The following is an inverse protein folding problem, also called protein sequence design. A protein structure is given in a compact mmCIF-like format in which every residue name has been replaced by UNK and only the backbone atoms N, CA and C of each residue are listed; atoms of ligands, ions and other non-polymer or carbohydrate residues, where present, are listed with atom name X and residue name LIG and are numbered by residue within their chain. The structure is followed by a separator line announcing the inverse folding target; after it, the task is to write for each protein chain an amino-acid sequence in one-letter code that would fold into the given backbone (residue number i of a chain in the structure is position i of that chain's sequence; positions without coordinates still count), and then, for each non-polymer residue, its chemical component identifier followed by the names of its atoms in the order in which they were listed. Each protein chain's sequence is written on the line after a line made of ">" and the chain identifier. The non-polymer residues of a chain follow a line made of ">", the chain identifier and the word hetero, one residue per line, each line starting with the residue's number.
data_IF_587543147020
#
_entry.id   IF_587543147020
#
_cell.length_a   1.000
_cell.length_b   1.000
_cell.length_c   1.000
_cell.angle_alpha   90.00
_cell.angle_beta   90.00
_cell.angle_gamma   90.00
#
_symmetry.space_group_name_H-M   'P 1'
#
loop_
_entity.id
_entity.type
_entity.pdbx_description
1 polymer ?
#
# COMPACT_ATOMS: atom_id res chain seq x y z
N UNK A 1 25.91 32.64 -4.32
CA UNK A 1 24.49 32.85 -5.82
C UNK A 1 24.80 32.14 -7.04
N UNK A 2 25.76 31.84 -7.68
CA UNK A 2 25.93 31.46 -9.49
C UNK A 2 25.46 30.22 -9.46
N UNK A 3 25.79 29.07 -8.44
CA UNK A 3 25.59 27.88 -8.67
C UNK A 3 24.13 27.29 -9.04
N UNK A 4 23.10 28.56 -8.47
CA UNK A 4 21.47 28.15 -8.79
C UNK A 4 21.31 28.42 -10.07
N UNK A 5 21.92 29.41 -10.14
CA UNK A 5 21.57 30.17 -11.80
C UNK A 5 22.12 28.73 -13.17
N UNK A 6 23.28 28.53 -12.66
CA UNK A 6 23.82 27.31 -13.43
C UNK A 6 22.75 26.37 -13.58
N UNK A 7 22.18 25.74 -12.25
CA UNK A 7 20.94 24.63 -12.25
C UNK A 7 19.55 25.39 -13.27
N UNK A 8 19.60 26.09 -13.12
CA UNK A 8 18.30 26.73 -13.86
C UNK A 8 18.59 26.83 -15.15
N UNK A 9 19.55 27.39 -15.78
CA UNK A 9 20.06 27.25 -17.13
C UNK A 9 20.29 25.78 -17.62
N UNK A 10 20.60 24.72 -16.61
CA UNK A 10 20.80 23.82 -17.65
C UNK A 10 19.06 23.52 -17.48
N UNK A 11 18.48 23.73 -16.82
CA UNK A 11 17.25 23.04 -16.45
C UNK A 11 16.42 23.35 -18.24
N UNK A 12 16.58 24.97 -18.11
CA UNK A 12 15.74 25.63 -19.12
C UNK A 12 16.51 24.88 -20.89
N UNK A 13 18.06 25.04 -20.78
CA UNK A 13 18.21 23.82 -21.88
C UNK A 13 18.03 22.27 -22.35
N UNK A 14 17.50 21.97 -21.43
CA UNK A 14 16.82 20.37 -21.35
C UNK A 14 15.20 20.22 -22.15
N UNK A 15 14.37 21.51 -21.58
CA UNK A 15 13.06 21.40 -22.24
C UNK A 15 12.91 22.09 -23.68
N UNK A 16 14.06 22.40 -24.35
CA UNK A 16 14.29 22.70 -25.61
C UNK A 16 14.20 21.83 -27.45
N UNK A 17 14.07 20.15 -27.30
CA UNK A 17 13.89 19.52 -27.83
C UNK A 17 12.48 18.57 -27.77
N UNK A 18 11.52 19.93 -28.26
CA UNK A 18 10.57 19.12 -29.01
C UNK A 18 10.61 20.38 -30.42
N UNK A 19 10.84 19.24 -31.21
CA UNK A 19 10.51 19.94 -32.57
C UNK A 19 11.28 18.93 -33.85
N UNK A 20 10.69 18.10 -34.40
CA UNK A 20 11.10 17.88 -35.93
C UNK A 20 11.30 15.91 -34.85
N UNK A 21 10.31 15.33 -36.53
CA UNK A 21 9.67 13.79 -36.29
C UNK A 21 11.16 13.08 -37.05
N UNK A 22 10.93 11.65 -37.20
CA UNK A 22 10.30 11.00 -38.46
C UNK A 22 9.09 9.69 -38.14
N UNK A 23 8.25 9.46 -38.48
CA UNK A 23 7.11 8.25 -39.23
C UNK A 23 8.26 7.26 -39.27
N UNK A 24 8.16 5.62 -38.95
CA UNK A 24 8.62 4.67 -39.13
C UNK A 24 8.38 3.48 -38.35
N UNK A 25 7.41 3.16 -38.81
CA UNK A 25 6.36 1.84 -38.77
C UNK A 25 7.73 0.64 -38.65
N UNK A 26 7.83 -0.55 -37.25
CA UNK A 26 7.47 -1.53 -37.77
C UNK A 26 6.59 -2.25 -36.71
N UNK A 27 4.97 -2.79 -37.30
CA UNK A 27 5.01 -4.24 -37.83
C UNK A 27 5.06 -5.21 -36.30
N UNK A 28 3.46 -4.96 -36.25
CA UNK A 28 2.81 -6.22 -35.61
C UNK A 28 3.97 -7.48 -34.31
N UNK A 29 2.79 -7.17 -33.68
CA UNK A 29 2.10 -8.73 -32.66
C UNK A 29 1.04 -8.15 -31.85
N UNK A 30 -0.11 -9.02 -31.90
CA UNK A 30 -1.00 -9.09 -31.32
C UNK A 30 -1.77 -7.88 -30.52
N UNK A 31 -2.74 -7.50 -30.99
CA UNK A 31 -4.18 -7.08 -30.38
C UNK A 31 -5.30 -7.34 -31.50
N UNK A 32 -5.66 -8.38 -31.54
CA UNK A 32 -7.32 -8.30 -32.06
C UNK A 32 -7.81 -6.88 -31.02
N UNK A 33 -7.85 -5.74 -31.94
CA UNK A 33 -8.66 -5.00 -30.97
C UNK A 33 -10.32 -5.30 -32.06
N UNK A 34 -11.00 -5.73 -30.45
CA UNK A 34 -12.65 -5.90 -31.20
C UNK A 34 -13.24 -4.58 -31.15
N UNK A 35 -13.73 -4.28 -32.30
CA UNK A 35 -14.49 -3.39 -33.01
C UNK A 35 -15.24 -2.82 -31.94
N UNK A 36 -15.48 -2.36 -31.00
CA UNK A 36 -16.26 -2.01 -30.25
C UNK A 36 -17.42 -0.87 -30.99
N UNK A 37 -18.53 -0.68 -31.02
CA UNK A 37 -19.40 -0.09 -31.82
C UNK A 37 -19.56 0.70 -30.37
N UNK A 38 -19.70 2.55 -31.38
CA UNK A 38 -19.55 3.91 -30.35
C UNK A 38 -20.84 3.73 -29.49
N UNK A 39 -21.82 2.95 -29.68
CA UNK A 39 -22.89 2.67 -29.08
C UNK A 39 -22.66 2.04 -27.70
N UNK A 40 -21.64 0.94 -27.65
CA UNK A 40 -21.24 0.51 -26.58
C UNK A 40 -20.30 1.40 -25.21
N UNK A 41 -19.26 1.97 -26.54
CA UNK A 41 -18.49 2.97 -25.86
C UNK A 41 -19.06 3.96 -25.17
N UNK A 42 -20.50 4.75 -25.45
CA UNK A 42 -21.27 5.37 -24.53
C UNK A 42 -21.77 5.14 -23.30
N UNK A 43 -22.55 3.62 -23.52
CA UNK A 43 -22.62 2.78 -22.38
C UNK A 43 -21.91 2.53 -21.05
N UNK A 44 -20.61 1.94 -21.82
CA UNK A 44 -19.67 1.45 -20.53
C UNK A 44 -19.33 3.02 -19.89
N UNK A 45 -18.73 4.14 -20.56
CA UNK A 45 -19.17 5.46 -20.00
C UNK A 45 -20.01 6.09 -18.94
N UNK A 46 -20.98 5.55 -18.95
CA UNK A 46 -22.12 6.09 -18.55
C UNK A 46 -22.49 4.82 -16.94
N UNK A 47 -21.97 4.00 -16.85
CA UNK A 47 -21.67 3.07 -16.11
C UNK A 47 -20.62 3.25 -15.06
N UNK A 48 -19.18 3.75 -15.70
CA UNK A 48 -18.49 4.23 -15.21
C UNK A 48 -18.49 5.41 -13.97
N UNK A 49 -19.33 6.49 -14.72
CA UNK A 49 -19.97 7.47 -14.04
C UNK A 49 -20.65 7.23 -12.92
N UNK A 50 -21.84 6.37 -13.25
CA UNK A 50 -22.51 5.80 -12.19
C UNK A 50 -21.61 5.81 -11.00
N UNK A 51 -20.88 4.26 -11.05
CA UNK A 51 -19.46 4.07 -9.78
C UNK A 51 -19.03 4.84 -9.52
N UNK A 52 -18.54 5.90 -9.95
CA UNK A 52 -17.64 7.27 -9.30
C UNK A 52 -18.25 7.42 -8.33
N UNK A 53 -19.32 8.11 -9.05
CA UNK A 53 -20.78 9.19 -8.33
C UNK A 53 -20.75 7.86 -7.17
N UNK A 54 -21.38 6.45 -6.97
CA UNK A 54 -21.47 5.91 -5.96
C UNK A 54 -20.38 6.22 -5.07
N UNK A 55 -19.11 5.72 -5.19
CA UNK A 55 -18.16 6.06 -4.56
C UNK A 55 -17.79 6.99 -3.43
N UNK A 56 -17.78 8.13 -4.58
CA UNK A 56 -17.70 9.55 -4.43
C UNK A 56 -18.71 9.93 -3.50
N UNK A 57 -19.89 9.46 -2.94
CA UNK A 57 -21.06 9.91 -1.99
C UNK A 57 -20.66 8.64 -1.18
N UNK A 58 -20.01 7.51 -0.67
CA UNK A 58 -19.38 6.34 0.14
C UNK A 58 -18.31 7.35 0.90
N UNK A 59 -17.52 7.78 0.04
CA UNK A 59 -16.39 8.78 0.52
C UNK A 59 -16.96 9.63 1.33
N UNK A 60 -17.91 10.73 0.99
CA UNK A 60 -18.47 11.94 1.84
C UNK A 60 -19.20 11.04 3.18
N UNK A 61 -19.72 10.46 3.16
CA UNK A 61 -20.58 9.63 4.67
C UNK A 61 -19.83 9.20 5.22
N UNK A 62 -18.89 8.68 4.78
CA UNK A 62 -17.77 7.57 5.29
C UNK A 62 -15.92 7.78 4.98
N UNK A 63 -15.54 9.07 5.44
CA UNK A 63 -14.34 9.80 4.76
C UNK A 63 -13.20 8.49 5.07
N UNK A 64 -12.20 8.30 4.02
CA UNK A 64 -11.06 8.16 4.17
C UNK A 64 -10.26 7.72 5.10
N UNK A 65 -9.22 6.91 5.70
CA UNK A 65 -8.52 7.23 6.82
C UNK A 65 -7.06 7.84 6.43
N UNK A 66 -6.49 8.97 7.66
CA UNK A 66 -5.67 10.07 6.81
C UNK A 66 -4.56 9.01 6.63
N UNK A 67 -3.88 7.95 6.78
CA UNK A 67 -3.01 7.29 6.57
C UNK A 67 -3.81 6.38 6.11
N UNK A 68 -3.13 5.27 4.63
CA UNK A 68 -3.29 3.66 4.47
C UNK A 68 -1.68 2.76 4.41
N UNK A 69 -2.10 1.67 4.52
CA UNK A 69 -1.14 0.98 4.73
C UNK A 69 -0.33 0.01 3.77
N UNK A 70 0.87 -0.53 3.97
CA UNK A 70 1.16 -1.52 3.01
C UNK A 70 1.95 -2.15 3.43
N UNK A 71 1.85 -3.27 3.62
CA UNK A 71 3.47 -4.35 3.79
C UNK A 71 3.82 -4.77 2.03
N UNK A 72 5.22 -4.33 2.44
CA UNK A 72 5.51 -4.11 0.82
C UNK A 72 6.98 -4.85 0.94
N UNK A 73 7.37 -5.50 -0.39
CA UNK A 73 8.78 -5.90 -0.20
C UNK A 73 9.10 -5.67 -1.60
N UNK A 74 10.23 -4.28 -1.57
CA UNK A 74 10.89 -4.26 -2.56
C UNK A 74 11.72 -5.35 -2.91
N UNK A 75 11.51 -5.23 -4.60
CA UNK A 75 12.03 -6.38 -5.36
C UNK A 75 11.50 -7.83 -5.67
N UNK A 76 10.08 -7.57 -5.28
CA UNK A 76 8.90 -8.50 -5.53
C UNK A 76 8.26 -7.92 -6.34
N UNK A 77 7.09 -8.49 -7.04
CA UNK A 77 7.93 -10.26 -7.96
C UNK A 77 8.88 -10.18 -8.37
N UNK A 78 9.25 -9.51 -8.87
CA UNK A 78 10.24 -9.13 -9.97
C UNK A 78 11.61 -8.32 -9.21
N UNK A 79 12.82 -8.81 -9.54
CA UNK A 79 14.62 -8.49 -8.88
C UNK A 79 14.25 -7.12 -9.45
N UNK A 80 14.67 -6.08 -8.87
CA UNK A 80 15.09 -4.74 -8.78
C UNK A 80 16.82 -4.50 -8.35
N UNK A 81 17.82 -4.53 -8.57
CA UNK A 81 18.86 -4.35 -7.93
C UNK A 81 18.57 -2.80 -7.24
N UNK A 82 19.15 -3.18 -5.79
CA UNK A 82 18.91 -1.79 -5.14
C UNK A 82 19.89 -0.95 -5.58
N UNK A 83 20.27 0.30 -6.36
CA UNK A 83 20.90 1.30 -6.30
C UNK A 83 20.71 2.10 -5.08
N UNK A 84 22.35 2.03 -4.56
CA UNK A 84 22.47 2.50 -3.00
C UNK A 84 21.82 3.50 -2.56
N UNK A 85 20.36 3.95 -2.09
CA UNK A 85 19.73 4.76 -1.35
C UNK A 85 19.84 6.12 -2.19
N UNK A 86 20.45 5.75 -3.74
CA UNK A 86 20.20 7.06 -4.77
C UNK A 86 19.20 6.91 -5.50
N UNK A 87 18.27 7.80 -5.27
CA UNK A 87 17.05 8.08 -6.13
C UNK A 87 16.28 7.71 -6.86
N UNK A 88 16.51 6.28 -7.51
CA UNK A 88 15.71 5.92 -8.24
C UNK A 88 14.53 4.59 -8.08
N UNK A 89 12.89 5.40 -7.88
CA UNK A 89 12.40 4.42 -8.51
C UNK A 89 12.08 2.83 -7.67
N UNK A 90 11.69 2.64 -6.65
CA UNK A 90 10.53 1.63 -6.07
C UNK A 90 9.36 2.78 -6.59
N UNK A 91 8.97 2.00 -7.48
CA UNK A 91 7.35 2.43 -8.08
C UNK A 91 6.46 1.50 -7.22
N UNK A 92 5.54 2.07 -6.39
CA UNK A 92 4.54 1.28 -5.51
C UNK A 92 3.34 0.63 -6.02
N UNK A 93 3.86 -0.11 -7.73
CA UNK A 93 3.05 -0.61 -8.35
C UNK A 93 2.56 -1.91 -8.02
N UNK A 94 1.01 -2.32 -9.10
CA UNK A 94 0.78 -3.34 -9.10
C UNK A 94 1.51 -4.54 -9.84
N UNK A 95 1.79 -6.05 -9.75
CA UNK A 95 2.01 -7.06 -9.61
C UNK A 95 2.26 -6.61 -11.56
N UNK A 96 1.49 -6.30 -12.60
CA UNK A 96 1.04 -5.85 -13.28
C UNK A 96 2.14 -4.87 -14.21
N UNK A 97 1.83 -3.65 -13.29
CA UNK A 97 2.85 -2.39 -13.51
C UNK A 97 4.89 -2.96 -13.47
N UNK A 98 4.93 -3.45 -12.00
CA UNK A 98 6.03 -3.88 -12.13
C UNK A 98 6.39 -4.61 -13.09
N UNK A 99 5.95 -5.46 -13.50
CA UNK A 99 5.92 -6.70 -14.64
C UNK A 99 6.28 -5.57 -15.73
N UNK A 100 5.47 -4.71 -16.05
CA UNK A 100 6.00 -3.75 -17.70
C UNK A 100 6.83 -2.99 -17.58
N UNK A 101 7.58 -2.80 -16.28
CA UNK A 101 8.71 -1.94 -15.92
C UNK A 101 9.95 -2.82 -16.53
N UNK A 102 9.24 -3.78 -15.21
CA UNK A 102 11.27 -4.54 -15.68
C UNK A 102 11.07 -5.36 -17.49
N UNK A 103 9.85 -5.64 -17.95
CA UNK A 103 10.02 -6.06 -19.64
C UNK A 103 10.65 -5.02 -20.04
N UNK A 104 9.85 -3.61 -19.84
CA UNK A 104 10.70 -2.38 -20.88
C UNK A 104 12.71 -2.29 -20.31
N UNK A 105 12.75 -2.71 -18.91
CA UNK A 105 14.01 -2.54 -18.65
C UNK A 105 14.29 -1.48 -18.36
N UNK A 106 13.19 -0.22 -17.80
CA UNK A 106 12.84 1.28 -17.40
C UNK A 106 11.47 1.27 -16.43
N UNK A 107 12.04 1.67 -15.43
CA UNK A 107 11.17 2.27 -14.47
C UNK A 107 10.20 3.83 -15.24
N UNK A 108 10.59 4.24 -16.29
CA UNK A 108 9.68 5.49 -16.62
C UNK A 108 9.11 5.29 -17.96
N UNK A 109 8.90 4.00 -18.54
CA UNK A 109 8.29 4.02 -19.58
C UNK A 109 6.84 3.14 -19.72
N UNK A 110 6.36 3.28 -18.44
CA UNK A 110 5.14 2.52 -18.83
C UNK A 110 3.93 3.32 -18.49
N UNK A 111 2.93 3.37 -19.01
CA UNK A 111 1.65 4.36 -19.40
C UNK A 111 0.71 3.84 -17.99
N UNK A 112 0.39 4.65 -17.29
CA UNK A 112 -0.66 4.46 -16.29
C UNK A 112 -2.32 4.91 -17.31
N UNK A 113 -2.73 3.52 -17.63
CA UNK A 113 -4.38 3.64 -17.97
C UNK A 113 -5.04 3.87 -17.23
N UNK A 114 -6.00 4.51 -17.53
CA UNK A 114 -7.25 4.51 -16.65
C UNK A 114 -7.64 3.62 -17.29
N UNK A 115 -8.83 2.70 -15.91
CA UNK A 115 -9.55 1.39 -16.28
C UNK A 115 -10.55 2.19 -17.04
N UNK A 116 -11.13 3.28 -17.35
CA UNK A 116 -12.39 3.69 -17.62
C UNK A 116 -12.13 3.55 -19.17
N UNK A 117 -10.82 3.67 -19.84
CA UNK A 117 -10.49 3.94 -21.16
C UNK A 117 -10.02 2.51 -21.60
N UNK A 118 -9.62 1.28 -20.72
CA UNK A 118 -9.52 -0.21 -21.11
C UNK A 118 -10.26 -1.59 -20.54
N UNK A 119 -11.52 -1.06 -19.34
CA UNK A 119 -12.05 -1.83 -19.03
C UNK A 119 -13.67 -1.76 -18.76
N UNK A 120 -14.71 -2.68 -19.18
CA UNK A 120 -15.86 -2.08 -18.11
C UNK A 120 -16.08 -2.15 -16.95
N UNK A 121 -17.04 -1.96 -16.21
CA UNK A 121 -17.11 -1.51 -14.61
C UNK A 121 -16.92 -3.37 -13.85
N UNK A 122 -17.37 -3.79 -14.83
CA UNK A 122 -17.56 -5.48 -14.84
C UNK A 122 -16.62 -6.52 -14.66
N UNK A 123 -15.68 -5.69 -15.60
CA UNK A 123 -14.05 -6.05 -15.63
C UNK A 123 -13.30 -5.97 -14.45
N UNK A 124 -13.43 -4.48 -14.33
CA UNK A 124 -13.02 -4.66 -13.03
C UNK A 124 -13.31 -5.14 -11.86
N UNK A 125 -14.27 -5.47 -11.53
CA UNK A 125 -14.87 -6.22 -10.64
C UNK A 125 -14.65 -7.46 -10.68
N UNK A 126 -14.11 -8.04 -11.88
CA UNK A 126 -13.68 -9.64 -12.12
C UNK A 126 -11.84 -9.25 -11.66
N UNK A 127 -11.39 -8.34 -11.69
CA UNK A 127 -10.17 -8.56 -11.39
C UNK A 127 -10.06 -8.55 -9.95
N UNK A 128 -11.02 -7.49 -9.21
CA UNK A 128 -10.92 -7.23 -7.59
C UNK A 128 -11.16 -8.35 -7.72
N UNK A 129 -11.69 -9.60 -8.05
CA UNK A 129 -11.86 -11.00 -7.78
C UNK A 129 -11.03 -11.67 -7.53
N UNK A 130 -10.26 -11.76 -8.71
CA UNK A 130 -9.13 -12.50 -8.99
C UNK A 130 -7.80 -11.91 -7.35
N UNK A 131 -7.94 -10.73 -7.71
CA UNK A 131 -7.22 -10.08 -7.32
C UNK A 131 -6.83 -9.76 -4.95
N UNK A 132 -7.97 -10.47 -4.79
CA UNK A 132 -8.35 -10.49 -3.82
C UNK A 132 -7.88 -11.73 -3.24
N UNK A 133 -8.45 -12.62 -4.28
CA UNK A 133 -7.72 -14.11 -4.35
C UNK A 133 -6.45 -14.33 -3.90
N UNK A 134 -5.73 -13.82 -4.62
CA UNK A 134 -4.39 -13.46 -4.62
C UNK A 134 -4.18 -13.47 -3.51
N UNK A 135 -4.37 -11.79 -2.87
CA UNK A 135 -4.11 -11.56 -1.70
C UNK A 135 -3.83 -11.81 -0.49
N UNK A 136 -5.24 -12.57 -0.30
CA UNK A 136 -5.76 -13.65 0.50
C UNK A 136 -4.78 -14.94 0.93
N UNK A 137 -4.54 -15.42 -0.17
CA UNK A 137 -4.02 -16.97 0.29
C UNK A 137 -2.79 -16.48 0.60
N UNK A 138 -1.98 -15.46 -0.21
CA UNK A 138 -0.53 -15.27 0.04
C UNK A 138 0.45 -16.92 -0.91
N UNK A 139 -0.35 -16.90 -2.09
CA UNK A 139 -0.25 -18.32 -2.64
C UNK A 139 1.18 -18.00 -3.27
N UNK A 140 2.81 -18.53 -2.98
CA UNK A 140 3.40 -19.32 -3.41
C UNK A 140 3.47 -19.35 -4.91
N UNK A 141 4.08 -19.57 -6.15
CA UNK A 141 3.92 -19.82 -7.29
C UNK A 141 3.59 -21.11 -7.64
N UNK A 142 2.16 -21.66 -7.87
CA UNK A 142 1.99 -22.76 -7.95
C UNK A 142 3.06 -24.00 -8.96
N UNK A 143 3.23 -24.65 -8.57
CA UNK A 143 4.60 -25.49 -9.61
C UNK A 143 3.97 -25.79 -10.68
N UNK A 144 2.41 -25.57 -10.87
CA UNK A 144 2.39 -25.67 -12.11
C UNK A 144 2.66 -24.91 -13.16
N UNK A 145 2.86 -24.78 -14.65
CA UNK A 145 3.64 -24.01 -15.63
C UNK A 145 2.70 -23.16 -16.24
N UNK A 146 2.02 -22.59 -16.00
CA UNK A 146 0.53 -21.62 -15.33
C UNK A 146 1.71 -20.20 -14.93
N UNK A 147 1.59 -19.15 -15.73
CA UNK A 147 1.83 -17.54 -15.01
C UNK A 147 1.15 -17.36 -14.01
N UNK A 148 1.75 -16.90 -12.98
CA UNK A 148 1.03 -16.39 -12.07
C UNK A 148 0.32 -15.02 -12.32
N UNK A 149 -1.01 -14.97 -11.61
CA UNK A 149 -2.00 -13.86 -12.19
C UNK A 149 -1.28 -12.61 -11.84
N UNK A 150 -1.15 -11.72 -12.45
CA UNK A 150 -0.05 -10.27 -12.73
C UNK A 150 -2.02 -9.38 -12.58
N UNK A 151 -2.15 -8.76 -11.36
CA UNK A 151 -3.04 -7.90 -11.26
C UNK A 151 -2.52 -6.37 -11.43
N UNK A 152 -3.83 -5.58 -11.87
CA UNK A 152 -3.03 -4.22 -12.07
C UNK A 152 -3.69 -3.55 -10.69
N UNK A 153 -4.30 -3.92 -10.08
CA UNK A 153 -4.64 -3.33 -8.38
C UNK A 153 -3.80 -3.72 -7.61
N UNK A 154 -3.39 -2.19 -6.75
CA UNK A 154 -2.40 -2.11 -5.65
C UNK A 154 -3.52 -2.47 -4.65
N UNK A 155 -3.01 -3.31 -3.57
CA UNK A 155 -4.19 -3.42 -2.51
C UNK A 155 -3.49 -2.18 -0.99
N UNK A 156 -4.00 -1.91 -0.25
CA UNK A 156 -3.71 -0.99 0.71
C UNK A 156 -4.84 -1.46 1.85
N UNK A 157 -4.69 -1.11 2.72
CA UNK A 157 -5.17 -1.69 4.55
C UNK A 157 -5.63 -0.19 4.99
N UNK A 158 -6.60 -0.17 5.64
CA UNK A 158 -6.75 0.94 6.31
C UNK A 158 -6.48 0.47 8.54
N UNK A 159 -6.07 -1.09 8.41
CA UNK A 159 -5.66 -1.33 9.61
C UNK A 159 -4.14 -1.68 9.97
N UNK A 160 -3.88 -0.79 10.48
CA UNK A 160 -2.24 -1.02 10.84
C UNK A 160 -1.71 -2.02 11.71
N UNK A 161 -2.51 -2.49 12.51
CA UNK A 161 -1.97 -4.00 13.33
C UNK A 161 -2.00 -5.11 12.50
N UNK A 162 -2.89 -5.21 11.27
CA UNK A 162 -3.67 -6.32 10.27
C UNK A 162 -2.10 -6.12 9.57
N UNK A 163 -1.76 -5.06 9.24
CA UNK A 163 -0.33 -4.73 7.91
C UNK A 163 0.84 -5.16 8.54
N UNK A 164 0.76 -4.75 10.03
CA UNK A 164 2.39 -4.94 10.63
C UNK A 164 2.24 -6.73 10.77
N UNK A 165 0.97 -7.13 11.05
CA UNK A 165 1.42 -8.49 11.37
C UNK A 165 1.45 -9.37 10.43
N UNK A 166 0.84 -8.40 9.00
CA UNK A 166 0.99 -9.15 7.73
C UNK A 166 2.41 -8.83 6.97
N UNK A 167 3.05 -7.70 7.34
CA UNK A 167 4.94 -7.71 7.14
C UNK A 167 5.65 -8.81 7.67
N UNK A 168 5.37 -9.17 8.95
CA UNK A 168 5.99 -10.17 9.49
C UNK A 168 6.08 -11.50 8.69
N UNK A 169 4.58 -11.95 8.64
CA UNK A 169 4.67 -13.03 7.71
C UNK A 169 5.40 -13.16 6.52
N UNK A 170 4.86 -12.13 5.70
CA UNK A 170 5.64 -11.76 4.24
C UNK A 170 7.68 -11.78 5.07
N UNK A 171 7.78 -11.35 5.46
CA UNK A 171 9.41 -11.38 5.93
C UNK A 171 9.99 -12.53 6.17
N UNK A 172 9.36 -13.42 6.84
CA UNK A 172 9.06 -15.05 7.36
C UNK A 172 9.83 -15.99 5.70
N UNK A 173 8.89 -15.12 5.04
CA UNK A 173 8.62 -15.91 3.65
C UNK A 173 10.17 -15.50 2.83
N UNK A 174 10.08 -14.36 2.51
CA UNK A 174 11.33 -13.49 1.96
C UNK A 174 12.62 -13.47 2.21
N UNK A 175 12.73 -13.61 3.20
CA UNK A 175 14.55 -14.10 4.07
C UNK A 175 15.30 -14.51 3.63
N UNK A 176 15.25 -15.38 3.11
CA UNK A 176 15.55 -16.64 2.02
C UNK A 176 16.16 -15.87 0.65
N UNK A 177 15.57 -14.45 -0.01
CA UNK A 177 15.95 -13.60 -1.08
C UNK A 177 16.89 -12.42 -0.68
N UNK A 178 18.22 -12.59 -1.01
CA UNK A 178 18.75 -11.54 -0.76
C UNK A 178 18.55 -10.15 -1.35
N UNK A 179 17.50 -10.48 -2.45
CA UNK A 179 17.65 -8.91 -3.16
C UNK A 179 15.97 -8.53 -2.88
N UNK A 180 15.32 -8.93 -1.85
CA UNK A 180 13.84 -8.55 -0.91
C UNK A 180 13.87 -7.94 0.28
N UNK A 181 13.73 -6.77 0.33
CA UNK A 181 13.56 -5.98 1.48
C UNK A 181 12.24 -5.41 1.94
N UNK A 182 11.82 -6.36 2.96
CA UNK A 182 10.23 -6.23 3.44
C UNK A 182 10.20 -5.30 4.21
N UNK A 183 9.23 -4.41 4.03
CA UNK A 183 8.66 -3.57 4.98
C UNK A 183 7.33 -2.81 5.00
N UNK A 184 7.01 -1.98 5.77
CA UNK A 184 6.01 -1.52 6.31
C UNK A 184 5.80 -0.03 5.85
N UNK A 185 5.03 0.32 4.65
CA UNK A 185 4.82 1.77 3.74
C UNK A 185 3.33 2.27 4.21
N UNK A 186 3.57 3.48 4.98
CA UNK A 186 2.61 4.39 4.85
C UNK A 186 2.33 5.60 4.08
N UNK A 187 1.06 5.42 4.06
CA UNK A 187 0.70 6.16 2.77
C UNK A 187 0.06 7.48 3.43
N UNK A 188 -0.24 8.85 2.93
CA UNK A 188 -1.26 9.71 3.32
C UNK A 188 -2.52 9.75 2.41
N UNK A 189 -3.40 9.36 2.31
CA UNK A 189 -4.39 9.17 1.83
C UNK A 189 -4.99 10.05 0.23
N UNK A 190 -4.98 11.56 1.57
CA UNK A 190 -5.28 13.02 -0.12
C UNK A 190 -4.33 13.16 -0.58
N UNK A 191 -3.36 12.98 -0.30
CA UNK A 191 -1.91 12.50 -1.65
C UNK A 191 -2.03 11.84 -2.15
N UNK A 192 -2.22 10.80 -1.86
CA UNK A 192 -2.76 9.72 -3.33
C UNK A 192 -3.88 10.33 -4.36
N UNK A 193 -4.94 10.86 -3.65
CA UNK A 193 -6.29 11.13 -4.48
C UNK A 193 -5.88 12.75 -5.46
N UNK A 194 -5.13 13.88 -4.62
CA UNK A 194 -4.72 14.72 -5.54
C UNK A 194 -3.82 14.44 -6.60
N UNK A 195 -3.20 13.27 -6.49
CA UNK A 195 -2.09 12.65 -7.85
C UNK A 195 -3.13 12.14 -8.80
N UNK A 196 -4.30 12.44 -8.83
CA UNK A 196 -5.47 11.98 -9.95
C UNK A 196 -5.63 10.31 -9.72
N UNK A 197 -4.97 9.79 -9.04
CA UNK A 197 -4.93 7.78 -8.51
C UNK A 197 -6.11 8.19 -7.64
N UNK A 198 -7.00 7.23 -8.03
CA UNK A 198 -8.21 7.04 -7.18
C UNK A 198 -7.79 5.92 -6.47
N UNK A 199 -8.08 6.05 -4.85
CA UNK A 199 -8.44 4.76 -4.45
C UNK A 199 -9.89 4.35 -3.95
N UNK A 200 -10.15 2.96 -4.25
CA UNK A 200 -11.59 2.88 -3.68
C UNK A 200 -11.43 1.91 -2.45
N UNK A 201 -12.59 2.12 -1.36
CA UNK A 201 -12.74 0.95 -0.09
C UNK A 201 -13.50 -0.39 -0.81
N UNK A 202 -13.37 -1.56 -0.64
CA UNK A 202 -13.74 -2.76 -0.86
C UNK A 202 -14.91 -2.67 -0.62
N UNK A 203 -14.80 -2.30 0.46
CA UNK A 203 -16.12 -2.53 1.17
C UNK A 203 -17.46 -1.70 0.38
N UNK A 204 -16.99 -0.51 0.05
CA UNK A 204 -18.09 0.17 -0.72
C UNK A 204 -17.67 -0.04 -1.97
N UNK A 205 -16.85 -0.60 -2.69
CA UNK A 205 -17.39 -1.39 -4.25
C UNK A 205 -18.13 -2.79 -4.22
N UNK A 206 -17.73 -3.34 -2.89
CA UNK A 206 -18.54 -4.82 -3.03
C UNK A 206 -20.30 -4.34 -2.45
N UNK A 207 -20.60 -3.11 -1.70
CA UNK A 207 -21.80 -2.51 -1.87
C UNK A 207 -22.52 -2.25 -2.80
N UNK A 208 -21.69 -1.31 -4.12
CA UNK A 208 -22.07 -1.47 -5.41
C UNK A 208 -22.48 -2.26 -6.34
N UNK A 209 -21.56 -3.84 -6.14
CA UNK A 209 -21.91 -4.94 -7.21
C UNK A 209 -23.15 -5.42 -6.33
N UNK A 210 -23.15 -5.68 -5.18
CA UNK A 210 -24.82 -6.34 -4.57
C UNK A 210 -25.82 -5.40 -4.93
N UNK A 211 -26.09 -3.84 -5.11
CA UNK A 211 -27.39 -3.37 -5.43
C UNK A 211 -27.01 -2.66 -6.90
N UNK A 212 -26.35 -2.71 -7.97
CA UNK A 212 -26.17 -2.12 -8.95
C UNK A 212 -25.95 -2.77 -10.62
N UNK A 213 -25.05 -3.51 -9.99
CA UNK A 213 -24.69 -4.61 -10.87
C UNK A 213 -25.28 -5.58 -11.14
N UNK A 214 -25.99 -6.48 -9.84
CA UNK A 214 -26.41 -7.32 -9.78
C UNK A 214 -25.70 -8.73 -9.06
N UNK A 215 -26.70 -9.69 -8.41
CA UNK A 215 -25.87 -10.76 -7.51
C UNK A 215 -24.84 -11.77 -8.77
N UNK A 216 -25.51 -11.87 -9.73
CA UNK A 216 -25.22 -12.43 -10.95
C UNK A 216 -23.96 -11.69 -11.78
N UNK A 217 -23.67 -10.73 -11.99
CA UNK A 217 -22.22 -10.35 -13.09
C UNK A 217 -21.09 -10.55 -12.52
N UNK A 218 -20.86 -10.52 -11.22
CA UNK A 218 -19.10 -10.92 -10.75
C UNK A 218 -19.51 -11.65 -9.79
N UNK A 219 -18.96 -12.65 -9.53
CA UNK A 219 -18.78 -14.04 -8.25
C UNK A 219 -17.73 -13.21 -7.17
N UNK A 220 -17.76 -12.78 -6.14
CA UNK A 220 -16.93 -12.88 -4.93
C UNK A 220 -17.40 -13.49 -4.16
N UNK A 221 -16.45 -14.62 -3.85
CA UNK A 221 -16.68 -15.62 -2.54
C UNK A 221 -17.19 -14.78 -1.03
N UNK A 222 -18.02 -15.36 -0.25
CA UNK A 222 -17.79 -15.07 1.03
C UNK A 222 -16.56 -14.98 1.64
N UNK A 223 -15.45 -15.95 1.80
CA UNK A 223 -14.06 -15.66 2.53
C UNK A 223 -13.97 -14.78 1.89
N UNK A 224 -13.78 -14.23 0.82
CA UNK A 224 -12.99 -12.77 -0.15
C UNK A 224 -13.63 -11.76 0.91
N UNK A 225 -14.42 -11.97 0.81
CA UNK A 225 -15.62 -10.20 0.87
C UNK A 225 -15.15 -10.52 3.01
N UNK A 226 -15.16 -11.57 3.80
CA UNK A 226 -14.67 -11.12 4.94
C UNK A 226 -13.46 -11.01 4.95
N UNK A 227 -12.71 -11.65 4.29
CA UNK A 227 -10.82 -10.89 4.47
C UNK A 227 -11.24 -9.81 3.98
N UNK A 228 -11.25 -9.13 2.62
CA UNK A 228 -11.30 -7.52 2.84
C UNK A 228 -11.67 -6.82 3.82
N UNK A 229 -13.52 -7.28 4.21
CA UNK A 229 -13.31 -6.52 5.33
C UNK A 229 -12.66 -6.34 6.72
N UNK A 230 -12.05 -7.65 6.91
CA UNK A 230 -11.20 -7.67 8.25
C UNK A 230 -9.96 -6.77 7.94
N UNK A 231 -9.52 -6.48 6.99
CA UNK A 231 -8.56 -6.01 6.35
C UNK A 231 -8.52 -4.35 6.83
N UNK A 232 -9.95 -3.98 6.48
CA UNK A 232 -9.91 -2.90 5.90
C UNK A 232 -9.50 -2.50 4.29
N UNK A 233 -9.49 -3.19 3.84
CA UNK A 233 -9.27 -3.30 1.95
C UNK A 233 -9.44 -1.71 1.67
N UNK A 234 -8.79 -1.36 0.96
CA UNK A 234 -8.51 -0.21 -0.41
C UNK A 234 -7.87 -1.11 -1.81
N UNK A 235 -8.37 -0.49 -2.52
CA UNK A 235 -7.51 -0.68 -3.61
C UNK A 235 -7.02 0.70 -4.84
N UNK A 236 -6.10 0.65 -5.33
CA UNK A 236 -5.73 1.76 -6.40
C UNK A 236 -5.19 1.03 -7.43
N UNK A 237 -5.62 1.56 -8.80
CA UNK A 237 -5.10 1.07 -10.04
C UNK A 237 -4.05 1.63 -10.54
N UNK A 238 -3.44 0.24 -11.00
CA UNK A 238 -1.87 0.22 -11.27
C UNK A 238 -0.74 0.96 -10.26
N UNK A 239 -0.61 1.69 -9.52
CA UNK A 239 0.24 2.38 -8.49
C UNK A 239 -0.01 3.15 -7.82
N UNK A 240 0.55 3.35 -6.55
CA UNK A 240 0.32 4.46 -5.49
C UNK A 240 1.53 5.42 -5.64
N UNK A 241 1.63 6.75 -5.61
CA UNK A 241 1.96 7.84 -6.03
C UNK A 241 3.22 7.88 -5.53
N UNK A 242 4.76 7.64 -5.19
CA UNK A 242 5.84 8.02 -4.13
C UNK A 242 5.48 9.33 -3.66
N UNK A 243 4.91 10.42 -3.94
CA UNK A 243 5.52 11.44 -2.84
C UNK A 243 4.05 11.32 -1.92
N UNK A 244 2.83 10.51 -1.92
CA UNK A 244 1.90 9.82 -1.06
C UNK A 244 2.79 9.07 0.05
N UNK A 245 3.96 8.55 -0.22
CA UNK A 245 4.65 7.61 1.10
C UNK A 245 5.36 8.51 2.09
N UNK A 246 4.91 8.38 3.25
CA UNK A 246 5.02 9.19 4.21
C UNK A 246 6.52 9.08 4.80
N UNK A 247 6.25 7.36 5.39
CA UNK A 247 6.97 6.69 5.95
C UNK A 247 7.17 5.16 5.10
N UNK A 248 8.87 4.40 4.76
CA UNK A 248 8.73 3.64 4.91
C UNK A 248 9.77 2.73 6.19
N UNK A 249 9.36 1.99 6.87
CA UNK A 249 9.88 0.82 7.67
C UNK A 249 10.36 -0.37 7.51
N UNK A 250 11.63 -0.62 7.07
CA UNK A 250 12.01 -2.00 7.05
C UNK A 250 11.90 -3.04 8.05
N UNK A 251 11.39 -4.24 7.76
CA UNK A 251 11.00 -5.15 8.84
C UNK A 251 12.00 -5.08 10.16
N UNK A 252 12.89 -5.19 9.76
CA UNK A 252 14.32 -5.33 11.31
C UNK A 252 14.16 -4.00 12.16
N UNK A 253 13.57 -2.96 12.02
CA UNK A 253 13.16 -1.94 12.68
C UNK A 253 11.74 -1.72 12.78
N UNK A 254 11.25 -2.99 12.72
CA UNK A 254 9.44 -2.96 13.30
C UNK A 254 9.83 -3.90 14.65
N UNK A 255 10.85 -4.88 14.59
CA UNK A 255 10.61 -6.02 15.21
C UNK A 255 12.14 -5.92 16.34
N UNK A 256 12.79 -5.41 16.14
CA UNK A 256 13.84 -5.26 17.12
C UNK A 256 14.06 -3.80 17.73
N UNK A 257 14.48 -3.82 18.85
CA UNK A 257 14.97 -2.73 19.64
C UNK A 257 15.98 -1.69 18.95
N UNK A 258 16.14 -0.49 18.84
CA UNK A 258 17.37 0.20 18.57
C UNK A 258 18.36 0.01 19.24
N UNK A 259 18.60 -0.31 20.86
CA UNK A 259 19.83 -0.64 21.04
C UNK A 259 20.15 -1.78 21.55
N UNK A 260 19.43 -2.90 20.81
CA UNK A 260 19.16 -4.72 20.71
C UNK A 260 19.46 -5.00 22.50
N UNK A 261 19.27 -4.10 22.92
CA UNK A 261 19.45 -4.59 24.52
C UNK A 261 17.91 -4.80 25.14
N UNK A 262 17.06 -3.52 25.23
CA UNK A 262 15.67 -3.59 25.40
C UNK A 262 15.08 -4.69 24.46
N UNK A 263 13.80 -4.85 25.05
CA UNK A 263 12.52 -5.57 23.99
C UNK A 263 11.95 -5.21 23.33
N UNK A 264 11.48 -5.64 22.30
CA UNK A 264 10.89 -5.10 21.31
C UNK A 264 9.25 -4.40 21.46
N UNK A 265 8.81 -3.68 20.89
CA UNK A 265 7.35 -3.56 21.01
C UNK A 265 6.10 -4.85 20.26
N UNK A 266 6.80 -5.51 18.77
CA UNK A 266 6.23 -6.13 18.76
C UNK A 266 6.57 -7.36 19.69
N UNK A 267 5.47 -8.45 19.80
CA UNK A 267 6.03 -9.48 21.06
C UNK A 267 6.52 -10.97 20.31
N UNK A 268 7.06 -11.65 20.71
CA UNK A 268 7.81 -12.73 20.05
C UNK A 268 6.53 -13.39 18.99
N UNK A 269 5.27 -13.39 20.04
CA UNK A 269 3.80 -14.24 19.71
C UNK A 269 3.36 -13.82 18.41
N UNK A 270 3.65 -12.14 18.23
CA UNK A 270 2.92 -11.44 17.85
C UNK A 270 3.75 -11.86 16.42
N UNK A 271 4.79 -11.71 16.43
CA UNK A 271 6.04 -12.34 15.37
C UNK A 271 5.12 -13.69 14.48
N UNK A 272 5.75 -13.92 15.24
CA UNK A 272 6.02 -15.43 14.87
C UNK A 272 4.19 -16.14 14.31
N UNK A 273 3.39 -15.96 14.51
CA UNK A 273 2.02 -15.79 14.34
C UNK A 273 1.73 -15.36 12.73
N UNK A 274 1.08 -16.56 11.92
CA UNK A 274 0.28 -16.56 11.18
C UNK A 274 -0.65 -15.93 10.23
N UNK A 275 -1.96 -16.10 11.22
CA UNK A 275 -2.70 -15.55 11.69
C UNK A 275 -3.20 -14.11 12.59
N UNK A 276 -3.28 -13.06 12.88
CA UNK A 276 -3.87 -12.37 13.78
C UNK A 276 -5.24 -12.92 14.47
N UNK A 277 -5.69 -13.73 14.22
CA UNK A 277 -7.14 -14.42 15.04
C UNK A 277 -6.26 -15.27 15.79
N UNK A 278 -5.47 -16.31 15.38
CA UNK A 278 -4.60 -16.60 16.13
C UNK A 278 -3.53 -16.20 17.36
N UNK A 279 -3.13 -15.06 16.72
CA UNK A 279 -2.36 -14.05 18.08
C UNK A 279 -3.24 -13.61 19.21
N UNK A 280 -4.44 -13.95 18.55
CA UNK A 280 -5.34 -13.05 19.65
C UNK A 280 -5.72 -13.80 20.66
N UNK A 281 -5.71 -14.74 20.44
CA UNK A 281 -6.23 -16.09 21.46
C UNK A 281 -5.04 -16.46 22.70
N UNK A 282 -3.32 -16.07 22.58
CA UNK A 282 -2.37 -16.33 22.80
C UNK A 282 -2.38 -15.76 24.50
N UNK A 283 -1.95 -16.14 25.10
CA UNK A 283 -1.79 -15.01 26.78
C UNK A 283 -1.37 -13.88 26.63
N UNK A 284 -2.12 -12.71 27.21
CA UNK A 284 -0.75 -11.53 26.97
C UNK A 284 -0.19 -11.25 27.60
N UNK A 285 1.01 -9.98 27.51
CA UNK A 285 2.32 -9.99 28.06
C UNK A 285 2.04 -8.96 29.25
N UNK A 286 1.77 -9.64 30.70
CA UNK A 286 1.72 -8.56 31.62
C UNK A 286 2.84 -7.52 31.60
N UNK A 287 2.73 -6.36 31.39
CA UNK A 287 4.09 -5.10 31.45
C UNK A 287 3.05 -4.08 32.01
N UNK A 288 4.32 -3.31 33.29
CA UNK A 288 3.98 -1.86 33.40
C UNK A 288 3.54 -1.02 32.71
N UNK A 289 2.87 0.15 32.60
CA UNK A 289 2.36 0.82 32.18
C UNK A 289 3.93 1.94 31.62
N UNK A 290 4.62 1.92 32.06
CA UNK A 290 5.82 2.79 32.23
C UNK A 290 6.64 1.98 30.77
N UNK A 291 6.78 0.76 31.10
CA UNK A 291 7.42 -0.13 30.35
C UNK A 291 6.30 -0.21 28.35
N UNK A 292 5.48 -0.21 28.91
CA UNK A 292 4.59 -0.15 27.61
C UNK A 292 5.15 1.00 27.08
N UNK A 293 5.18 2.06 27.04
CA UNK A 293 5.01 3.71 26.58
C UNK A 293 6.40 3.69 26.15
N UNK A 294 7.73 2.92 26.67
CA UNK A 294 8.90 3.20 26.71
C UNK A 294 8.73 2.55 25.37
N UNK A 295 8.29 1.25 25.21
CA UNK A 295 8.65 0.34 23.57
C UNK A 295 7.68 0.74 23.00
N UNK A 296 6.57 1.59 23.17
CA UNK A 296 5.75 1.86 22.06
C UNK A 296 6.52 3.11 21.93
N UNK A 297 7.00 4.30 22.55
CA UNK A 297 7.72 5.23 21.56
C UNK A 297 8.47 5.07 20.73
N UNK A 298 9.76 3.79 21.14
CA UNK A 298 10.51 3.71 20.79
C UNK A 298 9.80 2.88 18.98
N UNK A 299 9.24 2.27 19.16
CA UNK A 299 8.72 1.78 18.14
C UNK A 299 7.80 2.79 16.97
N UNK A 300 7.51 4.05 17.11
CA UNK A 300 6.59 4.95 16.82
C UNK A 300 7.79 5.99 16.39
N UNK A 301 9.40 5.74 16.84
CA UNK A 301 10.69 6.28 16.82
C UNK A 301 11.29 5.68 15.27
N UNK A 302 11.44 4.13 15.32
CA UNK A 302 11.45 3.76 14.42
C UNK A 302 10.84 3.91 12.77
N UNK A 303 9.43 3.69 12.97
CA UNK A 303 8.74 4.44 11.81
C UNK A 303 8.75 5.68 11.31
N UNK A 304 8.93 6.73 12.23
CA UNK A 304 9.35 8.27 11.70
C UNK A 304 10.23 8.83 11.38
N UNK A 305 11.46 7.85 11.83
CA UNK A 305 13.18 8.04 11.51
C UNK A 305 12.70 8.42 9.76
N UNK A 306 12.75 8.19 8.80
CA UNK A 306 12.63 8.32 7.54
C UNK A 306 11.17 9.23 6.82
N UNK A 307 10.94 9.84 7.34
CA UNK A 307 9.61 11.16 7.46
C UNK A 307 10.55 12.44 6.86
N UNK A 308 10.32 12.47 5.53
CA UNK A 308 10.29 14.02 4.64
C UNK A 308 10.50 15.34 5.71
N UNK A 309 9.86 15.18 6.46
CA UNK A 309 9.28 16.70 7.26
C UNK A 309 8.99 16.33 9.04
N UNK A 310 9.73 17.43 9.66
CA UNK A 310 8.53 17.35 11.08
C UNK A 310 7.89 17.45 11.18
N UNK A 311 7.38 18.56 10.36
CA UNK A 311 6.01 19.00 10.51
C UNK A 311 4.65 17.14 10.27
N UNK A 312 4.96 16.23 9.37
CA UNK A 312 4.70 14.89 9.04
C UNK A 312 5.09 14.15 10.12
N UNK A 313 5.91 14.10 10.44
CA UNK A 313 6.62 13.23 11.81
C UNK A 313 5.88 13.67 12.93
N UNK A 314 5.37 14.70 13.43
CA UNK A 314 4.56 15.37 14.11
C UNK A 314 2.82 14.40 13.92
N UNK A 315 2.34 14.67 13.18
CA UNK A 315 1.15 14.36 12.37
C UNK A 315 1.16 12.67 12.66
N UNK A 316 2.21 12.17 11.94
CA UNK A 316 2.36 10.64 11.90
C UNK A 316 2.16 10.35 13.66
N UNK A 317 2.98 10.93 14.27
CA UNK A 317 2.97 10.40 16.18
C UNK A 317 1.75 10.95 16.50
N UNK A 318 1.55 11.77 16.33
CA UNK A 318 -0.44 11.62 16.94
C UNK A 318 -1.57 10.58 16.43
N UNK A 319 -1.16 10.52 15.36
CA UNK A 319 -1.70 9.29 14.61
C UNK A 319 -1.33 7.88 15.05
N UNK A 320 -0.34 7.66 15.14
CA UNK A 320 0.40 6.58 15.79
C UNK A 320 -0.56 5.97 17.59
N UNK A 321 -0.42 7.66 18.00
CA UNK A 321 -0.85 7.60 19.55
C UNK A 321 -2.07 6.61 19.61
N UNK A 322 -2.98 6.77 18.66
CA UNK A 322 -4.33 6.48 18.68
C UNK A 322 -4.20 5.18 18.22
N UNK A 323 -3.55 4.34 17.08
CA UNK A 323 -3.48 3.30 16.63
C UNK A 323 -2.81 2.36 17.88
N UNK A 324 -1.91 2.93 18.99
CA UNK A 324 -1.23 2.26 19.64
C UNK A 324 -1.96 2.49 21.05
N UNK A 325 -3.50 3.00 21.06
CA UNK A 325 -4.01 3.47 22.60
C UNK A 325 -4.61 2.32 23.45
N UNK A 326 -4.74 0.92 22.00
CA UNK A 326 -4.92 -0.14 22.92
C UNK A 326 -4.39 -1.15 23.21
N UNK A 327 -3.52 -1.30 24.81
CA UNK A 327 -2.59 -2.60 24.73
C UNK A 327 -2.94 -4.05 23.96
N UNK A 328 -4.28 -4.15 24.14
CA UNK A 328 -4.82 -5.55 24.14
C UNK A 328 -4.73 -6.18 22.91
N UNK A 329 -4.89 -4.85 21.92
CA UNK A 329 -4.57 -5.36 20.24
C UNK A 329 -3.14 -5.65 20.19
N UNK A 330 -2.75 -5.17 20.50
CA UNK A 330 -0.85 -5.49 20.72
C UNK A 330 -0.62 -6.65 21.56
N UNK A 331 -1.10 -7.35 21.93
CA UNK A 331 -1.37 -8.68 23.14
C UNK A 331 -0.65 -8.26 24.52
N UNK A 332 -0.92 -7.12 24.80
CA UNK A 332 -0.45 -6.71 26.32
C UNK A 332 -1.65 -6.53 27.37
N UNK A 333 -1.22 -6.93 28.42
CA UNK A 333 -2.21 -6.56 29.42
C UNK A 333 -1.45 -5.50 30.35
N UNK A 334 -2.53 -3.80 30.52
CA UNK A 334 -1.66 -3.32 30.91
C UNK A 334 -2.80 -2.42 32.32
N UNK A 335 -2.02 -2.85 33.64
CA UNK A 335 -2.20 -2.81 34.52
C UNK A 335 -3.57 -1.09 34.41
N UNK A 336 -4.81 -1.07 34.70
CA UNK A 336 -5.88 0.27 34.28
C UNK A 336 -5.19 1.31 34.71
N UNK A 337 -4.99 1.59 33.84
CA UNK A 337 -5.31 3.63 33.33
C UNK A 337 -4.25 3.63 32.67
N UNK A 338 -4.15 4.15 31.14
CA UNK A 338 -3.51 4.89 30.70
C UNK A 338 -3.25 6.26 30.64
N UNK A 339 -3.19 6.88 31.34
CA UNK A 339 -2.56 8.78 31.51
C UNK A 339 -1.07 8.60 31.53
N UNK A 340 -0.58 9.11 30.10
CA UNK A 340 0.97 9.28 30.15
C UNK A 340 1.57 8.47 29.06
N UNK A 341 0.78 7.81 28.04
CA UNK A 341 1.25 7.59 26.67
C UNK A 341 1.73 8.40 25.87
N UNK A 342 0.48 9.80 26.20
CA UNK A 342 0.77 11.20 25.68
C UNK A 342 1.96 11.94 26.36
N UNK A 343 2.79 11.96 27.61
CA UNK A 343 3.63 12.19 28.11
C UNK A 343 5.00 11.69 26.99
N UNK A 344 5.00 10.55 27.47
CA UNK A 344 5.73 9.55 26.86
C UNK A 344 5.89 10.49 24.95
N UNK A 345 5.17 9.99 23.96
CA UNK A 345 5.10 10.41 23.12
C UNK A 345 5.24 12.02 22.70
N UNK A 346 5.17 12.59 23.71
CA UNK A 346 5.26 13.92 23.56
C UNK A 346 6.80 14.57 23.99
N UNK A 347 7.24 13.85 25.26
CA UNK A 347 8.43 14.04 25.29
C UNK A 347 9.63 13.36 24.24
N UNK A 348 9.29 13.01 22.93
CA UNK A 348 9.96 12.50 21.94
C UNK A 348 10.43 14.24 21.49
N UNK A 349 9.64 14.75 21.53
CA UNK A 349 10.34 16.12 20.58
C UNK A 349 11.27 17.20 22.04
N UNK A 350 11.22 16.66 23.11
CA UNK A 350 12.55 17.65 24.00
C UNK A 350 13.62 17.20 24.02
N UNK A 351 14.20 16.51 23.04
CA UNK A 351 15.92 16.24 22.75
C UNK A 351 15.88 17.26 21.67
N UNK A 352 17.20 17.91 21.73
CA UNK A 352 17.65 18.78 21.13
C UNK A 352 18.71 18.14 19.98
#
# INVERSE_FOLDING_TARGET
>A
MTEMQELSDKLHSVLKITEEAPTGSPSAYLADSVDRSDSDATEDRAQWREFDRFMDKQAKERPYPKYLYRAHVHGHPFPRLPDVFEGDSDSFGSDYHLWCENNAVSPILVPIDDPMDISTVEDFFYELSLHLGKTSFNLPPRDDDEQPFRSSLVSLSGDFCWTTQRICRIGRITNKKKDQLPGLAIFKSSTIGSSGVRVWRVEDMLSYLDKRLGKNSVHISPDLRRWATNADEFVCWSLVPRDALVAFTPLPGLIKALDGRKKAFLTKEFVDSNYLGDFRRLPLVHISRREYADRASEFVRNIITNVSSLEEAKQLCMHMKEVLSNPYTWGYEVARSVKGLDEAISGLWKQP
#
